data_IF_274335473850
#
_entry.id   IF_274335473850
#
_cell.length_a   1.000
_cell.length_b   1.000
_cell.length_c   1.000
_cell.angle_alpha   90.00
_cell.angle_beta   90.00
_cell.angle_gamma   90.00
#
_symmetry.space_group_name_H-M   'P 1'
#
loop_
_entity.id
_entity.type
_entity.pdbx_description
1 polymer ?
#
# COMPACT_ATOMS: atom_id res chain seq x y z
N UNK A 1 12.43 15.79 20.58
CA UNK A 1 11.47 16.46 21.55
C UNK A 1 10.01 16.28 20.69
N UNK A 2 9.42 15.91 21.55
CA UNK A 2 8.00 15.64 20.93
C UNK A 2 6.84 16.12 22.00
N UNK A 3 7.40 17.61 22.62
CA UNK A 3 6.67 18.61 23.34
C UNK A 3 5.94 19.46 22.63
N UNK A 4 6.33 19.76 21.29
CA UNK A 4 5.50 20.32 20.19
C UNK A 4 4.26 19.71 19.45
N UNK A 5 3.14 19.41 20.31
CA UNK A 5 1.79 19.30 19.45
C UNK A 5 1.54 18.28 18.20
N UNK A 6 2.36 17.45 17.69
CA UNK A 6 2.30 16.79 16.86
C UNK A 6 1.07 15.76 17.16
N UNK A 7 -0.08 16.35 16.78
CA UNK A 7 -1.49 15.44 16.81
C UNK A 7 -1.73 13.96 15.73
N UNK A 8 -0.94 14.39 14.89
CA UNK A 8 -0.38 13.26 13.88
C UNK A 8 1.24 13.28 13.25
N UNK A 9 1.53 12.39 13.49
CA UNK A 9 3.07 12.47 12.82
C UNK A 9 3.26 11.22 11.84
N UNK A 10 4.61 11.44 10.73
CA UNK A 10 4.85 10.30 10.38
C UNK A 10 6.34 10.12 10.82
N UNK A 11 7.32 8.78 10.97
CA UNK A 11 8.93 9.04 11.78
C UNK A 11 8.98 7.44 10.76
N UNK A 12 10.30 7.20 10.51
CA UNK A 12 10.37 6.67 9.90
C UNK A 12 11.69 5.43 10.46
N UNK A 13 11.32 3.96 10.62
CA UNK A 13 12.82 2.90 11.69
C UNK A 13 13.14 2.63 10.54
N UNK A 14 14.28 1.84 10.64
CA UNK A 14 15.04 1.45 9.64
C UNK A 14 15.96 -0.11 10.52
N UNK A 15 15.47 -1.30 10.66
CA UNK A 15 15.71 -2.33 10.87
C UNK A 15 15.95 -3.67 9.89
N UNK A 16 17.16 -4.42 10.16
CA UNK A 16 17.66 -5.10 8.95
C UNK A 16 17.38 -4.67 7.57
N UNK A 17 18.23 -4.02 7.32
CA UNK A 17 17.55 -2.91 6.25
C UNK A 17 16.21 -2.61 5.94
N UNK A 18 15.21 -2.88 5.96
CA UNK A 18 13.88 -2.93 5.94
C UNK A 18 13.47 -0.96 6.14
N UNK A 19 13.00 -0.36 5.95
CA UNK A 19 12.24 0.80 6.14
C UNK A 19 10.63 0.75 6.03
N UNK A 20 10.36 0.65 7.45
CA UNK A 20 9.73 0.64 8.19
C UNK A 20 8.48 2.52 8.09
N UNK A 21 8.02 2.82 7.71
CA UNK A 21 7.14 4.11 7.14
C UNK A 21 5.98 4.13 8.40
N UNK A 22 6.20 4.99 9.77
CA UNK A 22 5.07 4.68 10.81
C UNK A 22 4.07 6.15 10.78
N UNK A 23 3.44 6.12 11.45
CA UNK A 23 2.68 7.17 11.37
C UNK A 23 2.00 7.05 13.18
N UNK A 24 2.40 8.09 13.99
CA UNK A 24 1.75 8.50 15.13
C UNK A 24 0.56 8.86 15.27
N UNK A 25 -0.43 9.00 15.97
CA UNK A 25 -1.36 10.04 16.55
C UNK A 25 -1.80 9.85 18.27
N UNK A 26 -1.82 11.17 18.17
CA UNK A 26 -2.59 11.38 20.04
C UNK A 26 -3.80 11.25 20.13
N UNK A 27 -4.01 10.89 21.13
CA UNK A 27 -5.52 11.51 21.77
C UNK A 27 -5.89 11.60 23.35
N UNK A 28 -6.10 12.66 23.59
CA UNK A 28 -6.13 12.98 24.91
C UNK A 28 -7.29 11.90 26.01
N UNK A 29 -7.54 11.56 26.87
CA UNK A 29 -7.68 10.59 27.53
C UNK A 29 -9.55 11.33 28.43
N UNK A 30 -10.22 10.31 28.25
CA UNK A 30 -11.31 11.29 28.98
C UNK A 30 -11.53 10.94 30.21
N UNK A 31 -12.05 11.39 31.32
CA UNK A 31 -12.02 11.27 32.83
C UNK A 31 -10.81 11.81 33.68
N UNK A 32 -11.01 10.47 34.55
CA UNK A 32 -9.18 10.42 35.22
C UNK A 32 -8.16 10.58 34.89
N UNK A 33 -8.32 10.31 33.44
CA UNK A 33 -6.76 10.30 32.90
C UNK A 33 -6.78 11.32 31.75
N UNK A 34 -7.22 12.78 32.03
CA UNK A 34 -7.50 13.66 31.45
C UNK A 34 -6.18 14.61 30.89
N UNK A 35 -5.21 14.06 32.00
CA UNK A 35 -3.88 14.50 32.22
C UNK A 35 -3.25 13.94 31.14
N UNK A 36 -3.31 12.47 30.79
CA UNK A 36 -2.65 11.32 29.94
C UNK A 36 -2.99 11.29 28.09
N UNK A 37 -2.32 11.08 27.37
CA UNK A 37 -2.59 11.01 25.59
C UNK A 37 -2.08 9.52 25.56
N UNK A 38 -3.09 8.88 25.02
CA UNK A 38 -3.36 7.48 24.39
C UNK A 38 -2.58 7.84 23.23
N UNK A 39 -1.21 7.20 22.85
CA UNK A 39 -0.39 7.51 21.72
C UNK A 39 -0.61 6.09 20.93
N UNK A 40 -0.57 6.52 19.43
CA UNK A 40 -1.49 4.74 18.28
C UNK A 40 -0.10 5.17 17.68
N UNK A 41 0.44 3.98 17.49
CA UNK A 41 1.48 3.91 16.07
C UNK A 41 1.33 2.87 15.27
N UNK A 42 1.19 3.16 14.46
CA UNK A 42 0.46 2.16 13.14
C UNK A 42 1.32 2.45 11.51
N UNK A 43 1.06 1.38 11.04
CA UNK A 43 1.71 1.46 9.70
C UNK A 43 1.41 2.88 8.62
N UNK A 44 2.28 2.88 8.14
CA UNK A 44 1.95 4.11 7.05
C UNK A 44 1.14 3.98 5.88
N UNK A 45 1.48 3.08 5.47
CA UNK A 45 0.56 2.51 4.10
C UNK A 45 -0.20 0.81 4.13
N UNK A 46 -1.43 0.82 3.99
CA UNK A 46 -2.12 -0.25 3.40
C UNK A 46 -2.52 -0.44 1.99
N UNK A 47 -2.42 -1.57 1.99
CA UNK A 47 -2.88 -2.30 0.88
C UNK A 47 -4.42 -2.64 0.43
N UNK A 48 -5.37 -2.05 -0.06
CA UNK A 48 -6.83 -2.64 0.14
C UNK A 48 -6.85 -3.29 -1.35
N UNK A 49 -6.93 -4.60 -1.25
CA UNK A 49 -6.90 -5.85 -2.05
C UNK A 49 -8.96 -5.73 -2.65
N UNK A 50 -9.44 -5.33 -3.73
CA UNK A 50 -10.72 -5.82 -4.37
C UNK A 50 -11.09 -5.88 -5.63
N UNK A 51 -9.80 -6.59 -5.91
CA UNK A 51 -9.67 -7.13 -6.96
C UNK A 51 -10.52 -8.74 -7.55
N UNK A 52 -10.95 -9.07 -5.82
CA UNK A 52 -11.58 -10.38 -6.00
C UNK A 52 -10.78 -11.64 -5.43
N UNK A 53 -9.22 -11.44 -5.91
CA UNK A 53 -7.89 -12.76 -6.11
C UNK A 53 -6.93 -12.10 -5.56
N UNK A 54 -6.41 -13.53 -4.62
CA UNK A 54 -5.22 -12.75 -3.80
C UNK A 54 -4.08 -12.46 -5.21
N UNK A 55 -3.66 -10.82 -4.05
CA UNK A 55 -2.50 -10.50 -5.02
C UNK A 55 -1.05 -10.57 -4.08
N UNK A 56 0.09 -10.66 -4.46
CA UNK A 56 1.45 -10.27 -4.27
C UNK A 56 1.85 -8.57 -4.39
N UNK A 57 2.18 -7.95 -3.56
CA UNK A 57 2.95 -6.55 -4.03
C UNK A 57 3.98 -6.38 -2.76
N UNK A 58 5.03 -6.03 -3.74
CA UNK A 58 6.33 -5.72 -2.95
C UNK A 58 7.12 -4.65 -3.81
N UNK A 59 8.50 -4.33 -2.85
CA UNK A 59 8.93 -2.89 -3.93
C UNK A 59 9.99 -3.21 -4.98
N UNK A 60 9.60 -2.58 -6.31
CA UNK A 60 10.40 -2.88 -7.27
C UNK A 60 11.67 -3.25 -7.18
N UNK A 61 12.59 -4.09 -7.78
CA UNK A 61 13.83 -4.52 -7.65
C UNK A 61 14.08 -5.50 -6.33
N UNK A 62 13.51 -5.50 -5.80
CA UNK A 62 13.38 -6.65 -4.48
C UNK A 62 13.32 -7.90 -4.96
N UNK A 63 14.46 -8.66 -5.23
CA UNK A 63 14.51 -10.24 -6.09
C UNK A 63 13.09 -11.42 -5.89
N UNK A 64 13.43 -11.29 -3.57
CA UNK A 64 12.69 -12.07 -3.67
C UNK A 64 11.25 -12.19 -3.30
N UNK A 65 10.47 -13.46 -3.74
CA UNK A 65 9.20 -13.05 -3.60
C UNK A 65 8.77 -13.62 -2.13
N UNK A 66 9.36 -14.09 -1.51
CA UNK A 66 9.38 -14.21 0.28
C UNK A 66 8.71 -12.94 0.77
N UNK A 67 9.47 -12.27 0.38
CA UNK A 67 9.32 -10.87 0.85
C UNK A 67 7.95 -9.60 0.47
N UNK A 68 7.23 -10.47 -0.80
CA UNK A 68 6.15 -10.10 -1.06
C UNK A 68 5.01 -10.09 -0.22
N UNK A 69 4.10 -9.28 -0.07
CA UNK A 69 3.04 -9.21 1.25
C UNK A 69 1.78 -9.67 0.42
N UNK A 70 1.46 -10.50 1.25
CA UNK A 70 0.09 -11.28 0.35
C UNK A 70 -1.06 -10.41 0.91
N UNK A 71 -2.13 -10.03 -0.12
CA UNK A 71 -3.03 -9.45 0.40
C UNK A 71 -4.35 -10.12 -0.47
N UNK A 72 -5.27 -10.82 0.83
CA UNK A 72 -6.50 -12.16 0.26
C UNK A 72 -7.32 -10.86 -0.36
N UNK A 73 -8.58 -11.08 -0.94
CA UNK A 73 -9.34 -10.46 -1.67
C UNK A 73 -10.08 -10.18 -0.58
N UNK A 74 -10.61 -8.93 -0.67
CA UNK A 74 -11.76 -8.09 -0.41
C UNK A 74 -11.11 -7.53 1.42
N UNK A 75 -9.91 -7.70 1.73
CA UNK A 75 -8.78 -7.75 2.88
C UNK A 75 -7.69 -6.59 2.68
N UNK A 76 -7.02 -6.14 3.54
CA UNK A 76 -5.82 -5.26 4.00
C UNK A 76 -4.85 -6.21 4.13
N UNK A 77 -3.37 -5.39 3.65
CA UNK A 77 -2.34 -6.07 3.96
C UNK A 77 -1.03 -4.17 4.47
N UNK A 78 -0.62 -4.77 5.21
CA UNK A 78 0.22 -3.78 5.48
C UNK A 78 1.87 -3.35 4.53
N UNK A 79 2.02 -2.44 4.21
CA UNK A 79 3.50 -2.36 3.16
C UNK A 79 4.25 -1.52 4.04
N UNK A 80 5.75 -2.05 3.86
CA UNK A 80 6.97 -1.02 3.79
C UNK A 80 7.91 -1.23 3.01
N UNK A 81 8.92 -0.48 2.86
CA UNK A 81 10.07 -0.23 1.89
C UNK A 81 11.15 -1.56 2.39
N UNK A 82 11.66 -2.38 1.20
CA UNK A 82 12.20 -3.72 2.11
C UNK A 82 13.87 -2.70 1.98
N UNK A 83 14.06 -1.98 0.96
CA UNK A 83 15.74 -1.90 0.50
C UNK A 83 15.51 -0.18 0.57
N UNK A 84 16.66 0.67 1.16
CA UNK A 84 16.45 2.05 0.77
C UNK A 84 17.03 2.76 -0.67
N UNK A 85 17.91 1.25 -0.86
CA UNK A 85 18.34 2.03 -2.12
C UNK A 85 17.84 1.52 -3.48
N UNK A 86 16.99 0.92 -3.31
CA UNK A 86 15.39 0.50 -4.61
C UNK A 86 14.97 2.09 -4.86
N UNK A 87 14.04 1.71 -5.75
CA UNK A 87 13.18 2.41 -6.38
C UNK A 87 12.13 2.02 -5.15
N UNK A 88 11.72 3.18 -4.70
CA UNK A 88 10.19 3.50 -3.73
C UNK A 88 9.38 3.32 -4.89
N UNK A 89 8.89 2.12 -5.83
CA UNK A 89 7.97 1.72 -6.65
C UNK A 89 7.15 0.12 -6.26
N UNK A 90 6.09 0.14 -5.49
CA UNK A 90 5.18 -0.53 -5.57
C UNK A 90 4.86 -1.48 -6.63
N UNK A 91 5.10 -2.73 -6.94
CA UNK A 91 5.10 -3.73 -7.78
C UNK A 91 3.31 -5.04 -7.38
N UNK A 92 3.02 -5.06 -8.36
CA UNK A 92 1.87 -5.83 -7.81
C UNK A 92 1.70 -7.48 -9.09
N UNK A 93 1.66 -8.40 -8.20
CA UNK A 93 1.50 -9.73 -8.98
C UNK A 93 0.24 -10.46 -8.80
N UNK A 94 -0.86 -10.87 -9.49
CA UNK A 94 -1.82 -11.98 -8.87
C UNK A 94 -0.98 -13.07 -8.77
N UNK A 95 -1.20 -13.53 -7.55
CA UNK A 95 -0.84 -14.90 -6.79
C UNK A 95 -0.85 -16.28 -7.92
N UNK A 96 -1.97 -16.36 -8.83
CA UNK A 96 -2.23 -17.56 -9.84
C UNK A 96 -1.05 -16.72 -11.62
N UNK A 97 0.02 -16.22 -11.23
CA UNK A 97 0.40 -15.87 -12.27
C UNK A 97 2.25 -15.20 -11.97
N UNK A 98 2.72 -15.69 -12.88
CA UNK A 98 4.27 -15.86 -12.79
C UNK A 98 5.11 -14.23 -12.79
N UNK A 99 4.42 -13.54 -13.87
CA UNK A 99 4.77 -11.75 -13.94
C UNK A 99 4.06 -11.00 -13.14
N UNK A 100 4.94 -9.82 -12.67
CA UNK A 100 4.64 -8.87 -11.85
C UNK A 100 3.91 -7.92 -13.00
N UNK A 101 3.14 -7.19 -12.63
CA UNK A 101 2.75 -5.89 -13.27
C UNK A 101 3.89 -5.18 -14.41
N UNK A 102 3.58 -4.44 -15.36
CA UNK A 102 4.16 -3.13 -16.11
C UNK A 102 4.10 -1.88 -15.35
N UNK A 103 5.25 -1.56 -15.06
CA UNK A 103 5.96 -0.79 -14.46
C UNK A 103 5.71 -0.68 -12.93
N UNK A 104 5.22 0.38 -12.43
CA UNK A 104 5.05 0.49 -10.77
C UNK A 104 4.73 2.12 -10.44
N UNK A 105 4.65 1.39 -9.29
CA UNK A 105 3.17 2.66 -8.61
C UNK A 105 4.03 3.77 -7.39
N UNK A 106 4.37 5.02 -7.26
CA UNK A 106 4.27 5.92 -6.93
C UNK A 106 3.38 6.06 -5.54
N UNK A 107 3.65 4.94 -4.10
CA UNK A 107 2.34 5.01 -3.61
C UNK A 107 2.25 6.59 -2.21
N UNK A 108 3.85 7.40 -2.45
CA UNK A 108 3.79 8.57 -1.83
C UNK A 108 3.06 9.77 -2.20
N UNK A 109 2.81 9.58 -3.18
CA UNK A 109 1.71 10.29 -3.98
C UNK A 109 0.61 10.07 -3.75
N UNK A 110 -0.81 11.00 -3.95
CA UNK A 110 -2.13 11.07 -3.89
C UNK A 110 -2.37 11.54 -5.36
N UNK A 111 -3.21 10.13 -5.83
CA UNK A 111 -3.96 9.77 -7.20
C UNK A 111 -4.20 8.62 -7.80
N UNK A 112 -4.73 8.64 -8.66
CA UNK A 112 -5.27 7.60 -9.52
C UNK A 112 -4.06 7.30 -10.24
N UNK A 113 -3.98 5.52 -10.69
CA UNK A 113 -2.50 5.53 -11.64
C UNK A 113 -3.47 3.91 -12.19
N UNK A 114 -3.61 4.09 -13.20
CA UNK A 114 -3.88 2.32 -13.95
C UNK A 114 -2.43 1.53 -14.01
N UNK A 115 -2.91 -0.14 -13.70
CA UNK A 115 -1.10 -0.56 -13.76
C UNK A 115 -1.82 -1.58 -14.59
N UNK A 116 -0.96 -2.32 -15.59
CA UNK A 116 -1.29 -3.29 -16.16
C UNK A 116 -0.73 -4.51 -15.38
N UNK A 117 -1.21 -6.10 -15.51
CA UNK A 117 -1.34 -7.22 -15.20
C UNK A 117 -0.86 -8.04 -16.37
N UNK A 118 -0.36 -8.13 -15.91
CA UNK A 118 0.11 -10.06 -17.13
C UNK A 118 -1.15 -10.48 -17.29
N UNK A 119 -1.40 -11.01 -18.53
CA UNK A 119 -2.00 -12.15 -18.49
C UNK A 119 -1.84 -13.72 -18.42
N UNK A 120 -2.38 -14.76 -17.75
CA UNK A 120 -2.02 -16.31 -18.36
C UNK A 120 -2.25 -16.63 -19.58
N UNK A 121 -1.02 -17.24 -20.35
CA UNK A 121 -1.15 -17.96 -21.55
C UNK A 121 -1.60 -17.13 -23.09
N UNK A 122 -1.04 -15.92 -23.53
CA UNK A 122 -0.94 -15.42 -24.66
C UNK A 122 -3.06 -14.53 -24.19
N UNK A 123 -3.36 -14.53 -23.01
CA UNK A 123 -4.55 -13.89 -22.96
C UNK A 123 -4.40 -12.11 -23.00
N UNK A 124 -5.66 -11.21 -22.89
CA UNK A 124 -5.31 -10.10 -22.99
C UNK A 124 -5.03 -9.50 -21.38
N UNK A 125 -4.37 -8.62 -21.25
CA UNK A 125 -3.45 -8.54 -19.90
C UNK A 125 -4.47 -7.00 -19.51
N UNK A 126 -4.58 -7.65 -18.04
CA UNK A 126 -5.73 -6.89 -16.94
C UNK A 126 -5.28 -5.53 -16.94
N UNK A 127 -6.13 -4.58 -16.64
CA UNK A 127 -6.18 -3.03 -16.46
C UNK A 127 -6.74 -3.27 -14.88
N UNK A 128 -5.94 -2.62 -14.51
CA UNK A 128 -5.88 -2.35 -12.69
C UNK A 128 -5.97 -1.17 -12.55
N UNK A 129 -6.70 -0.42 -11.91
CA UNK A 129 -7.04 1.43 -11.17
C UNK A 129 -6.63 0.78 -9.88
N UNK A 130 -5.43 1.98 -9.65
CA UNK A 130 -4.85 1.89 -8.40
C UNK A 130 -5.06 3.59 -7.68
N UNK A 131 -5.78 3.30 -6.63
CA UNK A 131 -6.04 4.75 -6.32
C UNK A 131 -5.09 4.82 -4.84
N UNK A 132 -4.40 6.36 -4.49
CA UNK A 132 -3.45 6.53 -3.39
C UNK A 132 -4.33 7.14 -2.84
N UNK A 133 -4.94 7.64 -1.56
CA UNK A 133 -5.06 8.38 -1.14
C UNK A 133 -4.87 8.23 0.59
N UNK A 134 -5.56 9.58 1.13
CA UNK A 134 -5.03 9.56 2.71
C UNK A 134 -6.74 8.45 3.45
N UNK A 135 -6.05 8.06 4.15
CA UNK A 135 -6.61 6.65 4.99
C UNK A 135 -7.80 7.66 5.94
N UNK A 136 -9.07 6.97 5.71
CA UNK A 136 -9.62 7.05 6.42
C UNK A 136 -9.39 6.86 8.07
N UNK A 137 -10.13 7.53 9.19
CA UNK A 137 -9.90 7.21 10.42
C UNK A 137 -9.80 5.88 11.22
N UNK A 138 -11.14 5.01 10.56
CA UNK A 138 -11.17 3.64 10.79
C UNK A 138 -10.09 2.79 9.49
N UNK A 139 -9.40 3.25 8.71
CA UNK A 139 -8.56 1.86 7.89
C UNK A 139 -7.47 1.60 9.16
N UNK A 140 -6.69 2.75 10.40
CA UNK A 140 -5.86 1.52 10.90
C UNK A 140 -4.18 2.04 10.12
N UNK A 141 -3.80 3.29 9.33
CA UNK A 141 -3.01 3.97 8.37
C UNK A 141 -3.15 5.27 8.16
N UNK A 142 -2.03 5.79 7.91
CA UNK A 142 -2.12 7.07 6.80
C UNK A 142 -2.54 7.25 5.83
N UNK A 143 -1.81 6.06 4.77
CA UNK A 143 -2.29 6.08 2.74
C UNK A 143 -2.70 4.84 2.99
N UNK A 144 -3.97 4.94 2.29
CA UNK A 144 -3.81 3.54 1.87
C UNK A 144 -4.40 3.41 -0.17
N UNK A 145 -3.86 2.31 -0.24
CA UNK A 145 -3.45 2.10 -1.55
C UNK A 145 -4.53 1.13 -2.01
N UNK A 146 -5.78 1.55 -2.63
CA UNK A 146 -6.68 0.76 -3.37
C UNK A 146 -6.72 -0.49 -4.63
N UNK A 147 -6.48 -1.37 -4.64
CA UNK A 147 -6.95 -2.07 -5.63
C UNK A 147 -8.28 -2.66 -6.35
N UNK A 148 -8.48 -2.27 -7.49
CA UNK A 148 -9.99 -2.40 -8.18
C UNK A 148 -9.69 -2.56 -9.55
N UNK A 149 -10.66 -2.99 -10.25
CA UNK A 149 -10.88 -3.61 -11.76
C UNK A 149 -11.05 -2.54 -12.33
N UNK A 150 -10.49 -2.06 -13.49
CA UNK A 150 -11.15 -0.68 -14.26
C UNK A 150 -12.64 -1.53 -14.79
N UNK A 151 -13.38 -0.47 -14.81
CA UNK A 151 -14.56 -0.40 -15.45
C UNK A 151 -14.65 -0.70 -17.14
N UNK A 152 -13.65 -0.69 -17.77
CA UNK A 152 -13.49 0.14 -19.24
C UNK A 152 -12.52 -1.73 -19.63
N UNK A 153 -12.69 -2.28 -19.68
CA UNK A 153 -12.46 -3.83 -20.34
C UNK A 153 -13.36 -3.77 -21.61
N UNK A 154 -13.04 -2.78 -22.19
CA UNK A 154 -13.77 -2.74 -23.74
C UNK A 154 -13.61 -1.68 -24.51
N UNK A 155 -12.92 -0.58 -24.56
CA UNK A 155 -13.15 0.72 -25.42
C UNK A 155 -11.59 0.73 -26.12
N UNK A 156 -10.44 0.43 -26.29
CA UNK A 156 -9.21 0.97 -25.89
C UNK A 156 -8.54 0.61 -27.34
N UNK A 157 -8.89 -0.68 -27.22
CA UNK A 157 -8.46 -1.98 -28.77
C UNK A 157 -9.56 -1.39 -30.02
N UNK A 158 -10.07 -1.30 -30.13
CA UNK A 158 -11.02 -0.88 -31.65
C UNK A 158 -10.26 0.41 -32.19
N UNK A 159 -9.11 0.20 -32.49
CA UNK A 159 -8.40 1.54 -33.12
C UNK A 159 -7.38 1.19 -34.40
#
# INVERSE_FOLDING_TARGET
DISKGVDKGIFQITKDNHIYDLTISSKKMPGLFAQSKALTVAARYAVLNCLGEEVLVKQEGVEDDFDAVRVRPNSRGTFHWMEKDMPQLLVVKMRNKTQWCYGGLRIDQVGTTPLLLPSARGGRPIVIRVEVRLAAGAEGCAVAVVLTRSAHEGEWLAG
#
